data_IF_733972351229
#
_entry.id   IF_733972351229
#
_cell.length_a   1.000
_cell.length_b   1.000
_cell.length_c   1.000
_cell.angle_alpha   90.00
_cell.angle_beta   90.00
_cell.angle_gamma   90.00
#
_symmetry.space_group_name_H-M   'P 1'
#
loop_
_entity.id
_entity.type
_entity.pdbx_description
1 polymer ?
#
# COMPACT_ATOMS: atom_id res chain seq x y z
N UNK A 1 -6.83 -91.63 71.91
CA UNK A 1 -6.27 -90.05 72.42
C UNK A 1 -5.33 -89.49 71.63
N UNK A 2 -5.59 -88.78 70.79
CA UNK A 2 -4.24 -87.90 69.86
C UNK A 2 -3.56 -88.10 68.99
N UNK A 3 -3.13 -87.99 67.65
CA UNK A 3 -3.45 -86.58 66.61
C UNK A 3 -2.75 -86.35 65.98
N UNK A 4 -3.32 -86.91 64.87
CA UNK A 4 -3.57 -86.36 63.34
C UNK A 4 -1.92 -85.68 63.04
N UNK A 5 -1.59 -86.30 61.95
CA UNK A 5 -0.71 -85.83 61.11
C UNK A 5 -1.06 -84.56 60.10
N UNK A 6 -0.25 -83.53 60.30
CA UNK A 6 -0.75 -81.95 59.55
C UNK A 6 0.07 -82.26 58.46
N UNK A 7 -0.77 -82.98 57.26
CA UNK A 7 -0.23 -82.63 56.12
C UNK A 7 -0.75 -80.85 55.63
N UNK A 8 0.40 -80.32 55.58
CA UNK A 8 0.21 -78.58 55.24
C UNK A 8 0.49 -78.89 53.93
N UNK A 9 -0.92 -78.36 52.86
CA UNK A 9 -0.61 -78.03 51.50
C UNK A 9 -0.41 -76.89 51.24
N UNK A 10 1.04 -76.65 50.29
CA UNK A 10 0.99 -75.11 50.02
C UNK A 10 -0.07 -74.20 49.42
N UNK A 11 -0.21 -73.16 50.60
CA UNK A 11 -1.36 -72.22 49.74
C UNK A 11 -0.32 -71.82 49.31
N UNK A 12 -0.47 -71.95 47.91
CA UNK A 12 0.03 -70.30 47.03
C UNK A 12 -1.36 -69.24 47.61
N UNK A 13 -0.89 -67.95 48.02
CA UNK A 13 -1.95 -66.70 48.25
C UNK A 13 -1.85 -66.64 46.87
N UNK A 14 -2.95 -66.91 46.16
CA UNK A 14 -3.47 -65.88 45.30
C UNK A 14 -3.47 -64.42 45.03
N UNK A 15 -2.77 -63.59 44.45
CA UNK A 15 -2.51 -62.45 44.55
C UNK A 15 -3.76 -61.64 45.56
N UNK A 16 -3.59 -61.21 46.34
CA UNK A 16 -4.76 -59.89 46.60
C UNK A 16 -4.66 -58.87 45.42
N UNK A 17 -5.00 -59.14 44.06
CA UNK A 17 -4.57 -58.36 42.89
C UNK A 17 -6.07 -56.97 43.45
N UNK A 18 -4.74 -55.69 42.94
CA UNK A 18 -5.08 -54.65 43.30
C UNK A 18 -6.51 -54.65 42.55
N UNK A 19 -7.72 -55.17 42.35
CA UNK A 19 -8.57 -54.77 41.53
C UNK A 19 -9.63 -53.65 41.97
N UNK A 20 -8.87 -53.08 42.47
CA UNK A 20 -9.33 -51.66 41.50
C UNK A 20 -10.03 -51.70 40.18
N UNK A 21 -11.39 -52.44 40.62
CA UNK A 21 -12.26 -53.06 39.43
C UNK A 21 -11.85 -52.60 38.05
N UNK A 22 -11.35 -53.48 37.63
CA UNK A 22 -10.58 -52.63 35.78
C UNK A 22 -11.66 -52.88 35.24
N UNK A 23 -12.82 -52.89 35.46
CA UNK A 23 -13.98 -52.83 34.50
C UNK A 23 -14.60 -51.36 34.76
N UNK A 24 -14.28 -51.03 35.76
CA UNK A 24 -14.97 -49.65 36.48
C UNK A 24 -13.78 -48.89 36.04
N UNK A 25 -12.58 -49.25 36.10
CA UNK A 25 -11.57 -47.88 35.27
C UNK A 25 -11.74 -48.02 33.94
N UNK A 26 -11.99 -49.35 33.59
CA UNK A 26 -12.56 -49.14 32.06
C UNK A 26 -13.56 -48.45 31.05
N UNK A 27 -15.09 -48.56 32.14
CA UNK A 27 -15.69 -47.79 31.87
C UNK A 27 -15.62 -46.32 32.06
N UNK A 28 -15.06 -45.46 33.12
CA UNK A 28 -14.70 -44.38 33.25
C UNK A 28 -13.44 -43.90 32.59
N UNK A 29 -12.71 -44.88 31.49
CA UNK A 29 -12.12 -44.37 30.61
C UNK A 29 -12.96 -44.11 29.20
N UNK A 30 -13.33 -45.11 29.06
CA UNK A 30 -14.72 -44.81 28.03
C UNK A 30 -15.60 -43.59 28.12
N UNK A 31 -15.73 -43.21 29.05
CA UNK A 31 -16.67 -42.33 29.73
C UNK A 31 -15.64 -41.19 28.96
N UNK A 32 -14.46 -40.99 30.00
CA UNK A 32 -13.71 -39.53 29.54
C UNK A 32 -13.47 -39.38 27.91
N UNK A 33 -12.91 -40.81 27.29
CA UNK A 33 -12.65 -41.11 25.61
C UNK A 33 -14.24 -40.13 24.89
N UNK A 34 -15.39 -40.59 25.32
CA UNK A 34 -16.76 -40.21 24.42
C UNK A 34 -16.89 -38.44 25.57
N UNK A 35 -16.52 -37.91 26.47
CA UNK A 35 -16.06 -36.52 26.73
C UNK A 35 -15.14 -36.03 25.91
N UNK A 36 -13.60 -36.53 25.85
CA UNK A 36 -13.24 -35.74 25.00
C UNK A 36 -13.51 -35.65 23.35
N UNK A 37 -14.26 -36.69 22.79
CA UNK A 37 -14.81 -36.90 21.50
C UNK A 37 -15.50 -35.91 21.39
N UNK A 38 -16.35 -35.56 22.07
CA UNK A 38 -17.67 -34.37 22.29
C UNK A 38 -16.82 -33.10 22.39
N UNK A 39 -16.11 -32.43 22.98
CA UNK A 39 -15.10 -31.62 23.08
C UNK A 39 -14.12 -31.41 21.79
N UNK A 40 -13.90 -32.54 21.14
CA UNK A 40 -13.06 -32.14 20.01
C UNK A 40 -14.40 -32.08 18.72
N UNK A 41 -15.14 -32.60 19.05
CA UNK A 41 -16.26 -32.51 18.09
C UNK A 41 -16.68 -30.83 18.18
N UNK A 42 -16.77 -30.53 19.03
CA UNK A 42 -17.45 -28.84 19.23
C UNK A 42 -16.43 -27.80 19.06
N UNK A 43 -15.21 -28.24 19.35
CA UNK A 43 -13.52 -27.37 18.73
C UNK A 43 -13.45 -27.30 17.41
N UNK A 44 -13.85 -28.12 16.59
CA UNK A 44 -13.81 -28.50 15.29
C UNK A 44 -15.31 -27.33 15.01
N UNK A 45 -16.28 -27.58 15.27
CA UNK A 45 -17.95 -26.96 15.10
C UNK A 45 -16.74 -25.51 14.84
N UNK A 46 -16.52 -24.82 16.31
CA UNK A 46 -16.05 -23.27 16.58
C UNK A 46 -14.61 -23.11 15.92
N UNK A 47 -13.87 -23.89 15.39
CA UNK A 47 -12.99 -23.36 14.25
C UNK A 47 -13.06 -23.35 12.89
N UNK A 48 -14.34 -24.19 12.37
CA UNK A 48 -15.02 -24.00 11.05
C UNK A 48 -16.05 -22.79 11.15
N UNK A 49 -16.47 -22.85 12.24
CA UNK A 49 -17.76 -20.94 12.18
C UNK A 49 -16.14 -19.81 12.13
N UNK A 50 -15.09 -19.64 13.09
CA UNK A 50 -13.92 -18.60 12.80
C UNK A 50 -13.72 -18.70 11.47
N UNK A 51 -13.54 -19.47 11.16
CA UNK A 51 -12.87 -19.74 9.90
C UNK A 51 -13.81 -18.91 8.63
N UNK A 52 -15.41 -19.23 8.71
CA UNK A 52 -16.05 -18.79 8.04
C UNK A 52 -16.45 -17.50 8.43
N UNK A 53 -16.48 -16.97 9.42
CA UNK A 53 -16.51 -15.77 10.06
C UNK A 53 -15.45 -14.93 8.90
N UNK A 54 -14.04 -15.19 9.26
CA UNK A 54 -12.86 -14.84 8.86
C UNK A 54 -13.14 -14.66 7.21
N UNK A 55 -13.58 -15.87 6.66
CA UNK A 55 -13.95 -15.07 5.19
C UNK A 55 -14.55 -14.08 4.88
N UNK A 56 -16.22 -14.33 5.57
CA UNK A 56 -17.36 -13.43 5.21
C UNK A 56 -16.32 -12.14 5.39
N UNK A 57 -15.93 -11.62 6.52
CA UNK A 57 -15.36 -10.37 7.16
C UNK A 57 -14.60 -9.95 6.30
N UNK A 58 -13.20 -10.75 5.48
CA UNK A 58 -12.63 -10.75 4.47
C UNK A 58 -13.34 -10.01 3.22
N UNK A 59 -14.21 -10.51 2.55
CA UNK A 59 -15.26 -10.34 1.90
C UNK A 59 -15.89 -8.82 1.72
N UNK A 60 -16.58 -8.68 3.32
CA UNK A 60 -16.86 -7.15 3.65
C UNK A 60 -16.02 -6.31 3.59
N UNK A 61 -14.36 -6.22 4.01
CA UNK A 61 -13.47 -5.41 4.10
C UNK A 61 -13.10 -5.21 2.12
N UNK A 62 -13.08 -6.09 1.48
CA UNK A 62 -12.93 -6.15 -0.02
C UNK A 62 -14.26 -5.04 -0.31
N UNK A 63 -15.08 -5.18 0.01
CA UNK A 63 -16.80 -4.48 -0.52
C UNK A 63 -16.56 -2.83 -0.18
N UNK A 64 -16.05 -2.92 0.93
CA UNK A 64 -15.73 -1.66 1.94
C UNK A 64 -14.30 -0.73 1.24
N UNK A 65 -13.01 -1.34 1.03
CA UNK A 65 -12.26 -1.17 0.44
C UNK A 65 -12.74 -0.88 -0.90
N UNK A 66 -13.53 -1.06 -1.46
CA UNK A 66 -14.32 -0.64 -3.40
C UNK A 66 -14.93 0.57 -3.00
N UNK A 67 -16.12 0.62 -1.76
CA UNK A 67 -16.91 1.53 -1.88
C UNK A 67 -16.05 2.61 -1.68
N UNK A 68 -14.97 2.83 -0.63
CA UNK A 68 -13.92 4.20 -0.31
C UNK A 68 -13.72 4.44 -1.52
N UNK A 69 -12.88 3.53 -2.54
CA UNK A 69 -12.16 3.86 -3.74
C UNK A 69 -13.22 4.90 -4.35
N UNK A 70 -14.07 4.13 -4.91
CA UNK A 70 -15.53 4.79 -5.42
C UNK A 70 -16.11 5.86 -5.08
N UNK A 71 -15.85 6.59 -3.60
CA UNK A 71 -15.81 7.71 -3.46
C UNK A 71 -14.98 8.79 -3.20
N UNK A 72 -13.88 8.25 -3.39
CA UNK A 72 -12.81 9.07 -3.23
C UNK A 72 -12.72 9.19 -5.00
N UNK A 73 -12.74 8.40 -5.48
CA UNK A 73 -13.08 8.99 -7.21
C UNK A 73 -14.33 9.96 -7.48
N UNK A 74 -15.31 9.81 -7.13
CA UNK A 74 -16.37 10.29 -7.14
C UNK A 74 -16.19 11.65 -6.94
N UNK A 75 -15.53 12.10 -5.50
CA UNK A 75 -14.88 13.83 -5.73
C UNK A 75 -13.92 14.12 -5.83
N UNK A 76 -12.96 13.13 -6.58
CA UNK A 76 -11.93 13.62 -7.42
C UNK A 76 -12.77 14.50 -8.58
N UNK A 77 -13.92 13.56 -9.35
CA UNK A 77 -14.13 13.56 -10.62
C UNK A 77 -15.35 14.67 -10.58
N UNK A 78 -15.95 15.06 -8.67
CA UNK A 78 -16.86 16.05 -8.87
C UNK A 78 -15.83 17.57 -9.11
N UNK A 79 -14.51 17.33 -8.16
CA UNK A 79 -13.56 18.88 -8.14
C UNK A 79 -13.12 19.01 -9.61
N UNK A 80 -13.13 18.32 -10.27
CA UNK A 80 -12.30 18.61 -11.72
C UNK A 80 -13.52 19.23 -12.80
N UNK A 81 -14.76 18.51 -12.55
CA UNK A 81 -15.98 18.93 -13.09
C UNK A 81 -16.27 20.37 -12.83
N UNK A 82 -15.63 20.87 -11.02
CA UNK A 82 -16.08 21.82 -10.54
C UNK A 82 -15.08 22.95 -11.44
N UNK A 83 -13.93 22.54 -11.42
CA UNK A 83 -12.94 23.58 -11.75
C UNK A 83 -13.10 23.68 -13.78
N UNK A 84 -13.82 22.41 -14.04
CA UNK A 84 -14.05 22.83 -15.93
C UNK A 84 -14.81 24.14 -16.00
N UNK A 85 -15.81 23.66 -14.97
CA UNK A 85 -17.38 24.69 -14.79
C UNK A 85 -16.85 26.36 -14.54
N UNK A 86 -16.00 26.18 -14.01
CA UNK A 86 -15.17 27.52 -13.41
C UNK A 86 -15.00 27.89 -12.29
N UNK A 87 -15.72 27.14 -11.15
CA UNK A 87 -15.31 26.86 -9.54
C UNK A 87 -14.21 27.21 -9.22
N UNK A 88 -13.23 26.79 -10.12
CA UNK A 88 -11.60 27.27 -9.70
C UNK A 88 -11.47 27.04 -8.14
N UNK A 89 -10.92 27.65 -7.37
CA UNK A 89 -10.65 28.42 -6.04
C UNK A 89 -11.84 27.53 -4.87
N UNK A 90 -12.86 27.63 -4.98
CA UNK A 90 -13.87 26.94 -4.42
C UNK A 90 -13.65 25.55 -4.65
N UNK A 91 -13.87 24.92 -5.68
CA UNK A 91 -13.61 23.49 -5.94
C UNK A 91 -12.38 23.05 -5.49
N UNK A 92 -11.32 23.50 -5.68
CA UNK A 92 -10.02 23.33 -5.37
C UNK A 92 -9.57 23.02 -3.60
N UNK A 93 -10.34 23.60 -3.13
CA UNK A 93 -10.24 23.43 -1.58
C UNK A 93 -10.73 22.16 -1.24
N UNK A 94 -11.84 21.36 -1.75
CA UNK A 94 -11.80 20.02 -1.65
C UNK A 94 -11.09 18.95 -1.45
N UNK A 95 -10.22 19.13 -2.79
CA UNK A 95 -8.53 18.28 -2.21
C UNK A 95 -7.71 18.75 -1.51
N UNK A 96 -7.61 19.79 -0.82
CA UNK A 96 -6.52 20.17 -0.06
C UNK A 96 -6.93 19.84 1.28
N UNK A 97 -8.12 19.68 1.91
CA UNK A 97 -9.12 18.63 2.85
C UNK A 97 -8.00 17.51 3.08
N UNK A 98 -8.54 16.50 2.36
CA UNK A 98 -7.95 15.02 1.71
C UNK A 98 -6.73 15.27 1.85
N UNK A 99 -6.10 16.13 1.37
CA UNK A 99 -4.38 15.42 1.73
C UNK A 99 -3.46 16.12 3.02
N UNK A 100 -3.98 17.17 3.82
CA UNK A 100 -3.87 17.81 4.50
C UNK A 100 -4.59 17.07 6.22
N UNK A 101 -5.21 15.81 6.05
CA UNK A 101 -5.94 14.89 7.00
C UNK A 101 -5.45 13.59 6.56
N UNK A 102 -4.45 13.66 5.82
CA UNK A 102 -3.52 11.93 5.62
C UNK A 102 -2.33 11.99 6.24
N UNK A 103 -2.11 13.08 7.33
CA UNK A 103 -1.32 12.92 8.03
C UNK A 103 -1.56 11.97 9.29
N UNK A 104 -0.19 11.05 9.57
CA UNK A 104 0.39 10.16 10.01
C UNK A 104 0.16 8.69 10.33
N UNK A 105 0.49 8.01 10.61
CA UNK A 105 0.05 6.26 11.01
C UNK A 105 -0.81 6.39 11.79
N UNK A 106 -2.27 6.60 11.90
CA UNK A 106 -2.81 6.27 13.04
C UNK A 106 -2.28 5.31 14.44
N UNK A 107 -2.18 5.19 15.70
CA UNK A 107 -1.29 4.72 16.25
C UNK A 107 -2.28 3.93 16.93
N UNK A 108 -2.94 2.58 16.06
CA UNK A 108 -4.20 2.19 16.46
C UNK A 108 -3.84 0.78 16.27
N UNK A 109 -4.41 0.06 16.74
CA UNK A 109 -4.02 -1.66 16.21
C UNK A 109 -4.46 -2.31 14.71
N UNK A 110 -3.82 -3.36 14.63
CA UNK A 110 -3.91 -3.38 13.09
C UNK A 110 -5.15 -3.66 12.56
N UNK A 111 -6.03 -4.49 13.13
CA UNK A 111 -7.60 -4.31 12.83
C UNK A 111 -8.13 -2.97 12.58
N UNK A 112 -8.16 -2.14 13.63
CA UNK A 112 -8.78 -0.93 13.33
C UNK A 112 -7.97 -0.07 12.86
N UNK A 113 -6.84 -0.52 12.02
CA UNK A 113 -5.92 0.55 11.23
C UNK A 113 -6.87 0.88 9.57
N UNK A 114 -7.73 0.18 9.15
CA UNK A 114 -8.26 0.23 7.95
C UNK A 114 -8.98 1.09 8.05
N UNK A 115 -10.23 0.94 9.25
CA UNK A 115 -11.62 1.58 9.42
C UNK A 115 -10.89 3.32 9.68
N UNK A 116 -9.97 3.41 10.69
CA UNK A 116 -9.29 5.01 10.84
C UNK A 116 -8.84 5.12 9.48
N UNK A 117 -8.28 5.25 8.53
CA UNK A 117 -7.76 5.31 7.44
C UNK A 117 -9.38 5.55 6.42
N UNK A 118 -10.17 4.74 6.79
CA UNK A 118 -11.06 4.89 5.95
C UNK A 118 -12.29 6.61 6.48
N UNK A 119 -12.29 6.17 7.32
CA UNK A 119 -13.22 7.49 7.99
C UNK A 119 -12.27 8.79 8.28
N UNK A 120 -10.42 9.02 7.78
CA UNK A 120 -9.72 9.65 7.89
C UNK A 120 -9.99 10.46 9.46
N UNK A 121 -9.68 9.57 10.89
CA UNK A 121 -9.82 9.31 11.92
C UNK A 121 -8.62 9.06 12.78
N UNK A 122 -7.96 9.78 13.45
CA UNK A 122 -6.50 9.33 14.03
C UNK A 122 -6.81 8.19 15.14
N UNK A 123 -8.08 7.87 16.08
CA UNK A 123 -8.26 6.72 16.67
C UNK A 123 -9.78 6.72 17.29
N UNK A 124 -10.24 5.37 16.97
CA UNK A 124 -11.58 5.18 17.26
C UNK A 124 -11.77 4.87 18.54
N UNK A 125 -10.27 4.94 19.51
CA UNK A 125 -10.59 5.08 21.01
C UNK A 125 -12.15 4.47 21.78
N UNK A 126 -12.67 3.40 21.67
CA UNK A 126 -13.82 3.14 22.14
C UNK A 126 -13.71 2.13 23.04
N UNK A 127 -13.99 1.77 24.08
CA UNK A 127 -13.90 0.40 24.79
C UNK A 127 -15.45 -0.43 24.73
N UNK A 128 -16.10 0.78 24.11
CA UNK A 128 -17.63 0.39 24.09
C UNK A 128 -18.37 -0.54 22.39
N UNK A 129 -18.55 -1.06 21.58
CA UNK A 129 -19.30 -1.59 19.56
C UNK A 129 -20.25 -0.10 19.71
N UNK A 130 -20.98 0.01 21.01
CA UNK A 130 -22.21 1.84 20.05
C UNK A 130 -21.02 2.44 20.46
N UNK A 131 -20.19 3.18 20.83
CA UNK A 131 -19.74 4.47 20.46
C UNK A 131 -18.52 4.60 18.96
N UNK A 132 -18.29 3.20 19.23
CA UNK A 132 -17.07 2.89 17.53
C UNK A 132 -18.41 3.23 16.65
N UNK A 133 -19.36 1.98 16.78
CA UNK A 133 -20.69 2.73 15.57
C UNK A 133 -20.77 4.17 15.77
N UNK A 134 -21.27 5.00 16.43
CA UNK A 134 -21.60 6.56 16.42
C UNK A 134 -20.47 7.26 15.76
N UNK A 135 -19.28 6.62 16.09
CA UNK A 135 -18.00 7.88 15.77
C UNK A 135 -18.00 7.30 13.87
N UNK A 136 -18.27 5.95 13.64
CA UNK A 136 -18.04 5.79 12.23
C UNK A 136 -19.46 6.59 11.59
N UNK A 137 -20.74 6.57 12.04
CA UNK A 137 -21.73 7.60 11.66
C UNK A 137 -21.67 8.62 11.72
N UNK A 138 -21.01 9.19 12.42
CA UNK A 138 -20.61 10.71 12.48
C UNK A 138 -19.65 11.06 11.36
N UNK A 139 -18.43 10.39 11.29
CA UNK A 139 -17.71 10.25 10.16
C UNK A 139 -18.26 10.30 8.83
N UNK A 140 -19.31 9.33 8.68
CA UNK A 140 -19.67 9.30 7.32
C UNK A 140 -20.67 10.58 6.80
N UNK A 141 -21.53 10.66 7.95
CA UNK A 141 -22.46 11.75 8.04
C UNK A 141 -21.31 13.03 7.72
N UNK A 142 -20.14 13.58 8.03
CA UNK A 142 -19.78 14.59 7.66
C UNK A 142 -18.78 14.66 6.42
N UNK A 143 -18.35 13.46 6.51
CA UNK A 143 -17.99 12.62 4.40
C UNK A 143 -19.14 12.81 3.58
N UNK A 144 -20.46 12.58 3.79
CA UNK A 144 -21.57 12.82 2.73
C UNK A 144 -21.85 14.32 2.69
N UNK A 145 -22.20 14.96 3.92
CA UNK A 145 -22.09 16.41 4.32
C UNK A 145 -21.48 17.28 3.13
N UNK A 146 -20.24 16.66 3.38
CA UNK A 146 -18.89 17.57 2.36
C UNK A 146 -18.94 17.29 0.68
N UNK A 147 -19.21 16.38 0.87
CA UNK A 147 -19.66 15.99 -0.99
C UNK A 147 -20.58 16.17 -1.45
N UNK A 148 -22.03 16.41 -0.94
CA UNK A 148 -23.41 17.24 -1.17
C UNK A 148 -22.97 18.95 -1.39
N UNK A 149 -21.93 19.44 -0.10
CA UNK A 149 -22.01 21.12 -0.68
C UNK A 149 -21.26 21.24 -1.50
N UNK A 150 -19.90 20.25 -2.07
CA UNK A 150 -19.20 20.15 -3.32
C UNK A 150 -20.00 19.98 -4.61
N UNK A 151 -20.87 18.88 -4.58
CA UNK A 151 -22.13 19.14 -5.87
C UNK A 151 -22.85 20.17 -5.28
N UNK A 152 -22.91 21.21 -4.40
CA UNK A 152 -24.17 21.95 -4.85
C UNK A 152 -23.44 23.36 -5.17
N UNK A 153 -22.22 23.72 -4.95
CA UNK A 153 -20.90 24.44 -5.61
C UNK A 153 -20.89 24.23 -6.89
N UNK A 154 -20.92 22.77 -7.44
CA UNK A 154 -20.38 22.95 -8.76
C UNK A 154 -22.02 22.90 -9.54
N UNK A 155 -22.88 22.40 -9.15
CA UNK A 155 -24.30 23.13 -9.49
C UNK A 155 -24.72 24.63 -9.97
N UNK A 156 -24.18 25.13 -8.74
CA UNK A 156 -24.68 26.38 -8.61
C UNK A 156 -23.53 27.46 -10.05
N UNK A 157 -22.47 26.67 -9.90
CA UNK A 157 -21.24 27.18 -11.13
C UNK A 157 -21.90 27.07 -12.54
N UNK A 158 -22.67 25.63 -12.53
CA UNK A 158 -23.37 25.44 -14.19
C UNK A 158 -24.16 26.66 -14.16
N UNK A 159 -25.01 26.66 -13.01
CA UNK A 159 -26.32 27.63 -13.26
C UNK A 159 -25.72 29.30 -13.49
N UNK A 160 -24.23 29.52 -13.32
CA UNK A 160 -24.03 30.61 -13.16
C UNK A 160 -23.34 30.63 -14.28
N UNK A 161 -22.72 29.69 -15.10
CA UNK A 161 -22.43 29.65 -16.37
C UNK A 161 -23.18 29.55 -17.33
N UNK A 162 -24.45 29.30 -16.81
CA UNK A 162 -25.56 29.16 -18.22
C UNK A 162 -26.19 30.24 -18.26
N UNK A 163 -26.57 31.37 -17.06
CA UNK A 163 -27.08 32.75 -17.20
C UNK A 163 -26.24 33.91 -17.57
N UNK A 164 -24.95 33.08 -17.94
CA UNK A 164 -23.55 34.07 -18.44
C UNK A 164 -23.92 33.57 -19.93
N UNK A 165 -23.83 32.38 -20.50
CA UNK A 165 -24.38 32.32 -22.03
C UNK A 165 -25.61 32.84 -22.38
N UNK A 166 -26.97 32.68 -21.49
CA UNK A 166 -28.34 33.30 -22.08
C UNK A 166 -27.92 34.68 -22.38
N UNK A 167 -27.52 35.03 -21.33
CA UNK A 167 -27.12 36.49 -21.13
C UNK A 167 -26.05 37.31 -22.62
N UNK A 168 -25.36 36.42 -23.29
CA UNK A 168 -24.37 36.68 -24.24
C UNK A 168 -25.60 36.49 -25.77
N UNK A 169 -26.33 35.34 -25.29
CA UNK A 169 -26.96 34.84 -26.65
C UNK A 169 -28.20 35.70 -27.09
N UNK A 170 -28.83 36.46 -25.28
CA UNK A 170 -29.47 37.86 -26.12
C UNK A 170 -29.61 38.98 -26.25
N UNK A 171 -27.78 39.50 -25.55
CA UNK A 171 -27.15 39.89 -26.19
C UNK A 171 -26.77 40.56 -27.92
N UNK A 172 -26.26 39.37 -28.52
CA UNK A 172 -26.33 39.19 -30.01
C UNK A 172 -27.40 39.36 -30.42
N UNK A 173 -28.72 39.00 -30.85
CA UNK A 173 -29.73 39.14 -30.96
C UNK A 173 -30.77 40.27 -30.45
N UNK A 174 -29.98 41.55 -29.38
CA UNK A 174 -30.67 42.71 -29.30
C UNK A 174 -29.67 43.55 -30.32
N UNK A 175 -29.05 43.35 -31.14
CA UNK A 175 -28.12 44.30 -32.06
C UNK A 175 -29.57 44.44 -33.21
N UNK A 176 -29.54 46.10 -32.95
CA UNK A 176 -30.43 46.68 -33.77
C UNK A 176 -30.12 47.51 -34.60
N UNK A 177 -28.90 48.11 -34.03
CA UNK A 177 -28.15 49.41 -34.90
C UNK A 177 -26.94 49.21 -34.63
N UNK A 178 -25.97 49.98 -34.92
CA UNK A 178 -24.64 49.94 -35.26
C UNK A 178 -23.98 50.88 -33.85
N UNK A 179 -24.28 51.87 -33.21
CA UNK A 179 -24.07 52.00 -31.85
C UNK A 179 -24.68 50.98 -30.84
N UNK A 180 -25.76 50.33 -30.57
CA UNK A 180 -26.47 49.06 -30.12
C UNK A 180 -25.01 48.03 -30.16
N UNK A 181 -24.55 47.65 -31.43
CA UNK A 181 -23.21 46.85 -31.85
C UNK A 181 -22.36 47.17 -31.05
N UNK A 182 -21.68 47.98 -31.09
CA UNK A 182 -20.20 48.69 -30.24
C UNK A 182 -20.33 48.65 -28.73
N UNK A 183 -21.76 49.06 -28.78
CA UNK A 183 -21.71 49.03 -26.98
C UNK A 183 -22.02 47.36 -26.70
N UNK A 184 -22.56 46.39 -26.96
CA UNK A 184 -22.75 45.12 -27.18
C UNK A 184 -21.56 44.19 -26.81
N UNK A 185 -20.62 44.76 -28.00
CA UNK A 185 -19.47 43.98 -28.48
C UNK A 185 -18.24 44.52 -26.92
N UNK A 186 -18.35 45.64 -26.84
CA UNK A 186 -17.71 45.96 -25.54
C UNK A 186 -18.34 44.54 -24.29
N UNK A 187 -19.08 44.74 -24.23
CA UNK A 187 -19.81 43.98 -23.16
C UNK A 187 -19.20 42.81 -23.42
N UNK A 188 -19.33 41.81 -24.20
CA UNK A 188 -19.33 40.58 -24.76
C UNK A 188 -17.26 40.66 -24.61
N UNK A 189 -17.09 41.71 -24.74
CA UNK A 189 -15.25 41.79 -24.53
C UNK A 189 -14.84 42.26 -23.22
N UNK A 190 -15.80 42.26 -22.48
CA UNK A 190 -15.57 42.45 -21.00
C UNK A 190 -15.68 41.24 -20.17
N UNK A 191 -16.92 40.35 -20.36
CA UNK A 191 -16.90 38.86 -20.54
C UNK A 191 -16.00 38.24 -20.77
N UNK A 192 -15.38 38.68 -22.08
CA UNK A 192 -14.18 37.58 -22.29
C UNK A 192 -12.90 37.65 -21.52
N UNK A 193 -12.10 38.67 -21.33
CA UNK A 193 -11.55 39.48 -20.50
C UNK A 193 -11.28 39.09 -18.94
N UNK A 194 -12.89 38.78 -18.50
CA UNK A 194 -13.14 38.23 -17.17
C UNK A 194 -13.02 36.75 -17.23
N UNK A 195 -13.05 35.80 -18.01
CA UNK A 195 -13.27 34.50 -18.45
C UNK A 195 -11.08 34.20 -18.65
N UNK A 196 -10.68 35.06 -19.39
CA UNK A 196 -8.92 35.26 -19.78
C UNK A 196 -8.42 34.90 -18.70
N UNK A 197 -9.29 35.96 -17.48
CA UNK A 197 -8.23 36.27 -16.32
C UNK A 197 -8.52 35.00 -15.82
N UNK A 198 -9.60 34.34 -14.78
CA UNK A 198 -9.90 33.63 -14.38
C UNK A 198 -9.14 32.02 -15.34
N UNK A 199 -8.80 31.95 -16.12
CA UNK A 199 -8.26 30.74 -16.29
C UNK A 199 -6.52 31.00 -16.05
N UNK A 200 -6.26 32.49 -16.40
CA UNK A 200 -4.71 32.88 -16.01
C UNK A 200 -4.60 31.99 -14.21
N UNK A 201 -5.36 32.69 -13.86
CA UNK A 201 -5.33 32.63 -12.19
C UNK A 201 -6.24 30.89 -11.77
N UNK A 202 -6.62 30.12 -13.02
CA UNK A 202 -6.27 29.05 -12.61
C UNK A 202 -4.83 28.23 -13.38
N UNK A 203 -4.13 28.31 -14.26
CA UNK A 203 -3.19 28.12 -14.69
C UNK A 203 -2.09 28.34 -13.40
N UNK A 204 -2.14 29.99 -13.11
CA UNK A 204 -1.10 29.98 -11.84
C UNK A 204 -1.54 29.13 -10.48
N UNK A 205 -2.65 28.70 -9.92
CA UNK A 205 -2.64 27.58 -9.20
C UNK A 205 -2.50 26.24 -9.05
N UNK A 206 -2.54 25.70 -10.81
CA UNK A 206 -2.04 24.91 -10.62
C UNK A 206 -0.49 24.40 -10.86
N UNK A 207 0.36 25.42 -11.68
CA UNK A 207 1.61 25.51 -11.39
C UNK A 207 1.82 25.78 -9.94
N UNK A 208 1.96 26.49 -8.99
CA UNK A 208 1.79 26.40 -7.72
C UNK A 208 1.69 24.86 -6.96
N UNK A 209 1.07 24.43 -7.04
CA UNK A 209 0.84 23.00 -6.77
C UNK A 209 1.42 22.48 -7.25
N UNK A 210 1.60 21.88 -8.65
CA UNK A 210 2.36 21.32 -8.80
C UNK A 210 3.97 21.27 -8.34
N UNK A 211 4.45 22.50 -8.47
CA UNK A 211 5.44 23.10 -7.84
C UNK A 211 5.82 22.55 -6.25
N UNK A 212 4.88 22.70 -5.67
CA UNK A 212 4.48 22.10 -4.23
C UNK A 212 4.59 20.77 -4.19
N UNK A 213 4.03 19.66 -4.77
CA UNK A 213 4.37 18.32 -5.20
C UNK A 213 5.43 18.09 -5.05
N UNK A 214 6.23 18.67 -6.24
CA UNK A 214 7.49 18.47 -6.41
C UNK A 214 8.66 18.51 -5.91
N UNK A 215 8.54 19.83 -4.72
CA UNK A 215 8.95 20.06 -3.74
C UNK A 215 8.84 18.71 -1.91
N UNK A 216 7.55 18.79 -2.01
CA UNK A 216 7.81 17.17 -1.46
C UNK A 216 8.46 15.61 -1.98
N UNK A 217 7.78 15.66 -3.30
CA UNK A 217 8.51 14.80 -3.65
C UNK A 217 10.34 14.33 -3.55
N UNK A 218 10.81 15.52 -3.79
CA UNK A 218 12.25 15.69 -3.49
C UNK A 218 12.46 16.21 -2.03
N UNK A 219 11.85 16.30 -1.44
CA UNK A 219 11.92 16.20 0.18
C UNK A 219 11.99 14.49 0.69
N UNK A 220 11.03 13.88 0.07
CA UNK A 220 10.90 12.64 0.80
C UNK A 220 12.02 11.51 -0.13
N UNK A 221 12.22 11.87 -0.94
CA UNK A 221 13.51 11.14 -1.65
C UNK A 221 15.16 11.41 -1.32
N UNK A 222 14.96 12.57 -0.78
CA UNK A 222 16.48 13.00 0.14
C UNK A 222 16.30 12.63 1.51
N UNK A 223 15.17 12.49 2.31
CA UNK A 223 15.23 11.70 3.55
C UNK A 223 14.79 10.35 3.23
N UNK A 224 14.69 9.75 2.43
CA UNK A 224 15.02 8.10 1.95
C UNK A 224 15.85 7.92 2.03
N UNK A 225 16.79 8.88 1.31
CA UNK A 225 18.25 8.72 1.11
C UNK A 225 19.15 8.24 2.35
N UNK A 226 18.68 9.27 3.27
CA UNK A 226 19.55 9.82 4.18
C UNK A 226 19.44 8.80 5.13
N UNK A 227 17.80 7.75 5.35
CA UNK A 227 17.65 6.76 6.54
C UNK A 227 18.84 6.02 5.60
N UNK A 228 18.17 5.47 3.93
CA UNK A 228 19.30 4.30 3.74
C UNK A 228 20.44 4.61 3.74
N UNK A 229 21.51 5.83 4.14
CA UNK A 229 22.43 5.47 3.92
C UNK A 229 22.75 5.23 6.14
N UNK A 230 22.02 5.55 7.25
CA UNK A 230 21.95 5.50 8.59
C UNK A 230 21.98 3.85 8.48
N UNK A 231 20.77 3.52 7.95
CA UNK A 231 20.61 1.71 7.51
C UNK A 231 21.69 0.81 7.45
N UNK A 232 22.53 1.19 6.27
CA UNK A 232 23.65 0.68 5.81
C UNK A 232 24.47 0.97 7.08
N UNK A 233 24.91 1.93 7.52
CA UNK A 233 25.96 2.44 9.02
C UNK A 233 25.65 1.32 10.18
N UNK A 234 24.29 1.82 10.49
CA UNK A 234 23.68 0.74 11.52
C UNK A 234 24.41 -0.94 11.12
N UNK A 235 24.08 -1.44 10.32
CA UNK A 235 23.95 -2.14 9.90
C UNK A 235 25.69 -3.03 9.70
N UNK A 236 26.45 -1.91 9.07
CA UNK A 236 28.19 -2.01 9.80
C UNK A 236 28.64 -2.28 11.10
N UNK A 237 27.84 -1.22 11.92
CA UNK A 237 28.29 -1.40 12.88
C UNK A 237 27.49 -2.50 13.47
N UNK A 238 26.45 -3.38 13.80
CA UNK A 238 26.27 -4.59 14.16
C UNK A 238 26.78 -5.67 13.56
N UNK A 239 27.98 -5.31 12.50
CA UNK A 239 28.21 -6.76 11.83
C UNK A 239 29.84 -6.28 12.67
N UNK A 240 30.46 -5.13 13.16
CA UNK A 240 31.35 -4.87 13.84
C UNK A 240 31.52 -5.87 15.37
N UNK A 241 30.58 -5.55 16.01
CA UNK A 241 29.82 -6.00 17.34
C UNK A 241 29.88 -6.95 17.57
N UNK A 242 28.75 -7.77 16.08
CA UNK A 242 29.38 -9.32 16.06
C UNK A 242 30.62 -9.95 16.23
N UNK A 243 31.71 -9.16 15.17
CA UNK A 243 32.85 -10.25 15.44
C UNK A 243 33.70 -9.91 16.44
N UNK A 244 33.43 -8.37 16.96
CA UNK A 244 34.05 -8.26 18.81
C UNK A 244 33.84 -9.77 19.57
N UNK A 245 32.11 -9.39 19.12
CA UNK A 245 31.58 -10.40 20.59
C UNK A 245 32.35 -11.94 19.86
N UNK A 246 32.30 -12.15 18.77
CA UNK A 246 32.93 -13.72 18.26
C UNK A 246 34.58 -13.73 19.29
N UNK A 247 35.50 -12.76 18.51
CA UNK A 247 36.25 -12.57 19.06
C UNK A 247 36.54 -12.59 21.05
N UNK A 248 35.73 -12.17 21.52
CA UNK A 248 35.56 -12.23 22.84
C UNK A 248 35.23 -13.48 23.48
N UNK A 249 34.17 -14.43 22.61
CA UNK A 249 33.79 -15.61 22.73
C UNK A 249 35.14 -16.32 22.73
N UNK A 250 36.50 -16.56 21.72
CA UNK A 250 37.01 -17.26 21.15
C UNK A 250 38.39 -16.96 22.37
N UNK A 251 38.47 -15.77 23.02
CA UNK A 251 39.56 -15.06 24.11
C UNK A 251 38.47 -15.84 25.37
N UNK A 252 37.96 -16.35 25.63
CA UNK A 252 37.16 -16.26 26.54
C UNK A 252 36.98 -18.10 26.73
N UNK A 253 36.87 -18.71 25.60
CA UNK A 253 37.46 -20.00 25.63
C UNK A 253 38.96 -20.70 25.67
N UNK A 254 39.60 -19.65 25.29
CA UNK A 254 41.34 -19.83 25.29
C UNK A 254 41.69 -19.91 27.09
N UNK A 255 41.24 -18.94 27.53
CA UNK A 255 41.43 -18.12 28.84
C UNK A 255 40.87 -19.76 29.65
N UNK A 256 39.27 -20.10 29.31
CA UNK A 256 39.12 -20.97 30.10
C UNK A 256 39.91 -22.66 29.65
N UNK A 257 40.60 -22.59 28.43
CA UNK A 257 41.23 -23.66 28.03
C UNK A 257 42.81 -24.01 29.12
N UNK A 258 43.34 -22.60 29.23
CA UNK A 258 44.47 -21.92 30.31
C UNK A 258 44.26 -22.31 31.34
N UNK A 259 43.79 -22.09 32.24
CA UNK A 259 42.66 -22.32 33.42
C UNK A 259 42.21 -23.49 34.09
N UNK A 260 42.06 -24.46 33.22
CA UNK A 260 41.57 -25.75 32.94
C UNK A 260 42.99 -26.58 32.63
N UNK A 261 43.91 -26.45 31.97
CA UNK A 261 45.55 -26.47 31.74
C UNK A 261 46.34 -26.16 33.09
N UNK A 262 46.25 -25.56 33.58
CA UNK A 262 46.66 -24.61 35.05
C UNK A 262 45.88 -25.44 35.85
N UNK A 263 44.85 -25.55 35.88
CA UNK A 263 44.58 -26.59 37.07
C UNK A 263 44.81 -28.25 37.44
N UNK A 264 44.61 -28.70 35.89
CA UNK A 264 45.41 -30.05 35.66
C UNK A 264 46.59 -30.04 35.90
N UNK A 265 47.47 -28.79 35.67
CA UNK A 265 48.74 -29.07 35.66
C UNK A 265 49.69 -28.66 37.65
N UNK A 266 48.54 -28.40 38.27
CA UNK A 266 48.88 -28.09 39.23
C UNK A 266 48.09 -29.85 40.66
N UNK A 267 48.91 -30.95 39.57
CA UNK A 267 48.96 -32.41 40.11
C UNK A 267 49.74 -32.43 39.63
N UNK A 268 50.90 -33.02 40.26
CA UNK A 268 52.60 -32.90 39.52
C UNK A 268 53.41 -32.20 38.55
N UNK A 269 54.06 -31.52 39.13
CA UNK A 269 55.25 -30.78 38.07
C UNK A 269 56.88 -31.95 39.21
N UNK A 270 57.78 -32.10 38.83
CA UNK A 270 58.04 -32.40 37.67
C UNK A 270 59.76 -33.26 37.72
N UNK A 271 60.86 -33.48 36.60
CA UNK A 271 60.18 -33.83 35.67
C UNK A 271 60.97 -35.07 35.00
N UNK A 272 60.11 -35.98 33.73
CA UNK A 272 61.06 -37.00 33.55
C UNK A 272 60.45 -36.63 31.41
N UNK A 273 61.34 -36.31 30.90
CA UNK A 273 61.99 -36.94 29.34
C UNK A 273 60.67 -37.74 28.16
N UNK A 274 60.86 -37.20 26.87
CA UNK A 274 60.79 -37.52 25.87
C UNK A 274 59.34 -38.13 25.58
N UNK A 275 59.34 -37.26 23.78
CA UNK A 275 58.55 -38.37 22.73
C UNK A 275 57.03 -38.61 22.82
N UNK A 276 56.22 -38.12 21.87
CA UNK A 276 55.45 -38.47 21.06
C UNK A 276 53.98 -39.45 21.25
N UNK A 277 53.47 -38.39 21.04
CA UNK A 277 52.10 -39.41 19.67
C UNK A 277 50.88 -38.76 19.47
N UNK A 278 50.95 -38.51 18.09
CA UNK A 278 49.54 -37.73 17.55
C UNK A 278 48.37 -38.52 17.68
N UNK A 279 47.20 -37.80 18.24
CA UNK A 279 45.98 -38.26 18.47
C UNK A 279 45.05 -37.27 17.50
N UNK A 280 43.99 -38.04 16.90
CA UNK A 280 43.24 -37.82 15.77
C UNK A 280 42.27 -36.71 15.18
N UNK A 281 42.28 -35.97 14.99
CA UNK A 281 41.16 -34.82 13.95
C UNK A 281 40.01 -36.04 13.92
N UNK A 282 39.33 -35.35 14.20
CA UNK A 282 37.38 -35.78 14.34
C UNK A 282 37.35 -35.66 13.03
N UNK A 283 36.42 -36.36 12.02
CA UNK A 283 36.55 -36.15 10.41
C UNK A 283 35.61 -35.60 10.64
N UNK A 284 35.78 -33.70 9.81
CA UNK A 284 34.46 -33.37 9.44
C UNK A 284 33.33 -34.17 8.78
N UNK A 285 32.23 -33.53 9.19
CA UNK A 285 31.44 -34.24 8.22
C UNK A 285 30.95 -33.49 6.88
N UNK A 286 32.08 -34.42 6.19
CA UNK A 286 31.88 -34.38 4.58
C UNK A 286 30.15 -34.05 3.73
N UNK A 287 29.53 -34.54 4.65
CA UNK A 287 28.20 -34.23 3.58
C UNK A 287 27.52 -33.08 4.45
N UNK A 288 27.80 -32.05 5.40
CA UNK A 288 28.20 -30.82 5.94
C UNK A 288 28.37 -29.86 4.88
N UNK A 289 29.57 -29.99 4.94
CA UNK A 289 30.33 -29.31 4.10
C UNK A 289 30.09 -29.28 2.40
N UNK A 290 29.47 -30.59 2.14
CA UNK A 290 29.17 -30.95 0.30
C UNK A 290 28.03 -29.73 0.48
N UNK A 291 26.96 -29.84 1.49
CA UNK A 291 25.74 -29.45 1.20
C UNK A 291 25.69 -27.89 1.39
N UNK A 292 26.73 -27.46 2.26
CA UNK A 292 27.35 -26.15 2.12
C UNK A 292 27.54 -25.62 0.67
N UNK A 293 28.71 -26.21 0.26
CA UNK A 293 29.47 -26.21 -1.26
C UNK A 293 28.13 -25.73 -2.07
N UNK A 294 27.42 -26.61 -2.09
CA UNK A 294 26.06 -27.20 -3.18
C UNK A 294 25.39 -25.50 -2.53
N UNK A 295 25.29 -25.14 -1.59
CA UNK A 295 24.10 -24.15 -1.38
C UNK A 295 25.05 -22.80 -1.97
N UNK A 296 26.47 -22.66 -1.58
CA UNK A 296 27.14 -21.70 -2.47
C UNK A 296 27.26 -21.43 -3.60
N UNK A 297 27.27 -22.54 -4.29
CA UNK A 297 27.05 -22.58 -6.00
C UNK A 297 25.92 -22.04 -6.42
N UNK A 298 24.46 -22.33 -5.47
CA UNK A 298 23.36 -22.16 -6.18
C UNK A 298 22.84 -20.62 -5.98
N UNK A 299 23.68 -20.14 -4.54
CA UNK A 299 23.67 -18.85 -4.55
C UNK A 299 24.45 -17.55 -5.60
N UNK A 300 25.36 -18.32 -5.87
CA UNK A 300 26.40 -17.68 -7.09
C UNK A 300 25.71 -17.41 -8.67
N UNK A 301 24.90 -18.91 -8.39
CA UNK A 301 24.08 -18.95 -10.06
C UNK A 301 23.16 -17.92 -9.78
N UNK A 302 22.24 -17.79 -8.76
CA UNK A 302 20.89 -16.92 -8.52
C UNK A 302 21.79 -15.70 -8.87
N UNK A 303 22.58 -15.33 -7.77
CA UNK A 303 23.30 -13.93 -7.79
C UNK A 303 24.14 -13.18 -9.31
N UNK A 304 24.42 -14.09 -10.38
CA UNK A 304 24.76 -14.42 -11.63
C UNK A 304 23.69 -13.62 -12.63
N UNK A 305 22.18 -14.63 -12.16
CA UNK A 305 21.30 -14.17 -12.90
C UNK A 305 20.33 -13.11 -12.64
N UNK A 306 20.52 -12.24 -11.77
CA UNK A 306 20.32 -11.28 -10.95
C UNK A 306 21.08 -9.55 -11.49
N UNK A 307 22.39 -10.63 -11.49
CA UNK A 307 23.42 -9.00 -12.29
C UNK A 307 22.82 -8.84 -13.22
N UNK A 308 22.61 -9.78 -14.54
CA UNK A 308 22.49 -10.13 -15.56
C UNK A 308 20.91 -9.51 -16.04
N UNK A 309 20.37 -9.70 -15.29
CA UNK A 309 18.76 -8.96 -15.01
C UNK A 309 18.75 -7.34 -14.87
N UNK A 310 19.57 -7.07 -14.05
CA UNK A 310 19.62 -5.50 -13.68
C UNK A 310 20.65 -5.48 -14.86
N UNK A 311 21.56 -5.87 -15.65
CA UNK A 311 22.34 -5.43 -16.11
C UNK A 311 21.50 -4.65 -18.02
N UNK A 312 20.82 -5.72 -18.52
CA UNK A 312 19.58 -5.92 -19.15
C UNK A 312 18.76 -4.43 -18.95
N UNK A 313 17.71 -4.98 -17.73
CA UNK A 313 16.45 -3.97 -17.49
C UNK A 313 17.66 -2.25 -17.38
N UNK A 314 19.29 -1.82 -17.11
CA UNK A 314 19.60 -0.92 -17.47
C UNK A 314 19.53 -0.12 -18.44
N UNK A 315 20.44 -1.16 -19.45
CA UNK A 315 20.54 -1.14 -21.01
C UNK A 315 18.82 -0.90 -21.60
N UNK A 316 18.23 -0.72 -21.35
CA UNK A 316 16.79 -0.75 -21.45
C UNK A 316 16.88 0.64 -21.11
N UNK A 317 16.76 0.83 -19.60
CA UNK A 317 15.93 2.42 -19.39
C UNK A 317 16.81 3.19 -20.06
N UNK A 318 18.23 2.96 -20.40
CA UNK A 318 19.29 3.93 -21.36
C UNK A 318 18.75 4.03 -22.46
N UNK A 319 17.94 3.00 -23.02
CA UNK A 319 17.55 3.07 -24.39
C UNK A 319 15.72 3.59 -24.43
N UNK A 320 15.49 3.64 -23.57
CA UNK A 320 14.03 4.66 -23.09
C UNK A 320 14.49 5.94 -22.82
N UNK A 321 15.42 6.12 -22.01
CA UNK A 321 15.53 7.29 -22.06
C UNK A 321 16.27 8.02 -23.14
N UNK A 322 17.20 7.46 -23.95
CA UNK A 322 17.18 8.41 -25.48
C UNK A 322 16.12 8.75 -26.26
N UNK A 323 15.32 7.91 -26.12
CA UNK A 323 14.08 7.60 -27.20
C UNK A 323 13.18 8.95 -26.74
N UNK A 324 13.06 9.21 -25.51
CA UNK A 324 12.41 10.54 -24.67
C UNK A 324 13.60 11.89 -25.18
N UNK A 325 14.50 11.63 -25.04
CA UNK A 325 15.35 12.90 -25.21
C UNK A 325 15.22 13.39 -26.87
N UNK A 326 14.95 12.09 -27.56
CA UNK A 326 14.69 12.52 -28.96
C UNK A 326 13.47 13.28 -28.93
N UNK A 327 12.42 12.50 -28.85
CA UNK A 327 11.40 13.02 -28.72
C UNK A 327 10.60 14.43 -28.37
N UNK A 328 11.79 14.74 -27.11
CA UNK A 328 12.21 16.08 -26.53
C UNK A 328 13.07 16.80 -27.42
N UNK A 329 13.77 16.71 -28.46
CA UNK A 329 14.41 17.81 -29.38
C UNK A 329 13.32 17.71 -30.60
N UNK A 330 12.68 16.50 -30.65
CA UNK A 330 11.43 17.32 -31.67
C UNK A 330 10.56 17.78 -31.53
N UNK A 331 10.32 17.83 -29.86
CA UNK A 331 8.80 18.98 -29.76
C UNK A 331 10.20 20.31 -29.48
N UNK A 332 10.91 20.15 -29.10
CA UNK A 332 11.92 21.61 -29.15
C UNK A 332 11.97 22.30 -31.05
N UNK A 333 11.50 21.56 -31.68
CA UNK A 333 11.71 22.36 -33.33
C UNK A 333 10.10 22.80 -33.31
N UNK A 334 9.90 23.87 -33.45
CA UNK A 334 8.79 24.34 -33.43
C UNK A 334 8.14 24.02 -35.18
N UNK A 335 9.51 24.14 -35.64
CA UNK A 335 9.34 23.52 -37.05
C UNK A 335 9.19 22.20 -37.71
N UNK A 336 9.39 21.35 -37.13
CA UNK A 336 8.94 19.94 -36.84
C UNK A 336 7.34 19.97 -36.22
N UNK A 337 6.88 20.04 -35.23
CA UNK A 337 5.22 20.46 -35.11
C UNK A 337 4.44 20.80 -36.17
N UNK A 338 4.63 22.05 -36.65
CA UNK A 338 4.13 22.25 -37.64
C UNK A 338 4.33 21.25 -39.17
N UNK A 339 5.39 20.02 -39.10
CA UNK A 339 5.38 19.33 -40.29
C UNK A 339 4.89 17.61 -39.44
N UNK A 340 4.61 17.77 -38.24
CA UNK A 340 3.97 16.44 -37.77
C UNK A 340 2.74 15.66 -38.22
N UNK A 341 2.62 14.31 -37.86
CA UNK A 341 1.55 13.61 -38.98
C UNK A 341 0.25 13.96 -37.93
N UNK A 342 0.42 14.37 -36.98
CA UNK A 342 -0.69 14.41 -35.78
C UNK A 342 -0.95 15.41 -35.78
N UNK A 343 -0.35 16.78 -36.11
CA UNK A 343 -0.48 18.21 -36.13
C UNK A 343 -1.10 18.37 -38.30
N UNK A 344 -0.63 17.49 -38.62
CA UNK A 344 -1.22 17.65 -40.13
C UNK A 344 -2.69 17.20 -40.12
N UNK A 345 -2.63 16.03 -39.39
CA UNK A 345 -4.33 15.15 -39.00
C UNK A 345 -5.30 16.20 -38.80
N UNK A 346 -4.85 16.60 -37.64
CA UNK A 346 -5.92 17.39 -37.35
C UNK A 346 -5.79 18.89 -37.69
N UNK A 347 -5.43 19.36 -38.44
CA UNK A 347 -5.18 20.80 -39.44
C UNK A 347 -6.30 20.13 -40.57
N UNK A 348 -6.05 18.98 -41.00
CA UNK A 348 -7.07 18.75 -41.98
C UNK A 348 -8.55 18.46 -42.09
N UNK A 349 -8.62 17.80 -40.58
CA UNK A 349 -10.00 17.85 -39.71
C UNK A 349 -10.43 19.08 -39.58
N UNK A 350 -9.69 20.13 -39.41
CA UNK A 350 -10.45 21.18 -38.47
C UNK A 350 -10.56 21.86 -40.49
N UNK A 351 -9.62 21.69 -41.28
CA UNK A 351 -10.18 22.04 -42.41
C UNK A 351 -11.71 21.44 -42.90
N UNK A 352 -11.93 20.20 -42.83
CA UNK A 352 -13.19 19.44 -42.81
C UNK A 352 -13.92 20.02 -42.67
N UNK A 353 -13.94 20.40 -41.37
CA UNK A 353 -15.25 20.73 -40.39
C UNK A 353 -15.82 21.96 -40.91
N UNK A 354 -14.81 22.80 -41.27
CA UNK A 354 -14.72 24.28 -41.43
C UNK A 354 -15.24 23.99 -42.84
N UNK A 355 -15.07 23.73 -43.58
CA UNK A 355 -15.96 23.78 -45.42
C UNK A 355 -17.38 22.90 -44.92
N UNK A 356 -17.82 22.07 -44.26
CA UNK A 356 -19.10 21.27 -43.53
C UNK A 356 -19.64 22.61 -43.34
N UNK A 357 -18.94 23.29 -42.07
CA UNK A 357 -19.95 24.81 -41.59
C UNK A 357 -20.62 25.45 -42.73
N UNK A 358 -19.11 26.37 -43.88
CA UNK A 358 -19.87 27.04 -44.62
C UNK A 358 -20.28 26.43 -45.93
N UNK A 359 -20.62 25.10 -46.44
CA UNK A 359 -21.03 24.66 -46.83
C UNK A 359 -22.89 24.22 -46.31
N UNK A 360 -22.71 24.33 -45.10
CA UNK A 360 -24.57 24.59 -44.25
C UNK A 360 -24.65 25.63 -44.26
N UNK A 361 -24.03 27.01 -43.85
CA UNK A 361 -24.17 28.30 -44.51
C UNK A 361 -24.63 29.02 -46.17
N UNK A 362 -23.96 28.01 -46.87
CA UNK A 362 -24.10 28.46 -48.30
C UNK A 362 -24.98 27.93 -48.85
N UNK A 363 -25.76 27.02 -47.92
CA UNK A 363 -27.26 26.21 -48.47
C UNK A 363 -28.17 26.57 -48.34
N UNK A 364 -28.83 27.37 -49.33
CA UNK A 364 -30.49 28.40 -49.65
C UNK A 364 -31.63 27.47 -48.84
N UNK A 365 -31.59 26.96 -48.12
CA UNK A 365 -32.88 26.08 -47.70
C UNK A 365 -32.84 26.54 -45.89
N UNK A 366 -31.24 26.99 -45.41
CA UNK A 366 -31.38 27.38 -43.69
C UNK A 366 -31.00 29.07 -44.40
N UNK A 367 -31.06 29.64 -45.20
CA UNK A 367 -31.86 31.24 -45.79
C UNK A 367 -32.88 31.79 -46.10
N UNK A 368 -33.69 30.77 -46.56
CA UNK A 368 -34.92 30.65 -46.50
C UNK A 368 -36.37 30.46 -45.22
N UNK A 369 -35.64 30.38 -44.12
CA UNK A 369 -36.25 30.52 -42.70
C UNK A 369 -35.78 31.35 -42.16
N UNK A 370 -36.63 32.48 -42.77
CA UNK A 370 -36.46 33.89 -41.37
C UNK A 370 -37.81 33.46 -40.36
N UNK A 371 -37.75 34.11 -39.17
CA UNK A 371 -38.34 33.47 -37.49
C UNK A 371 -40.32 34.17 -38.38
N UNK A 372 -40.53 33.22 -38.18
CA UNK A 372 -42.36 33.01 -37.91
C UNK A 372 -42.56 33.96 -36.23
#
# INVERSE_FOLDING_TARGET
MESQDSDEPMQKKPHLLDSVDATVLQLQNQKLVQQLDLQKKRMYDVETKIHELHLNQSSYDDQLISVNRLWNQLVDDLVLLGVRAGANQEALKYLDIADKKRGSVPPCAADEMFLCRLLEVDSIGASNSDEVVRKVEEALSLRHSSTVELMGVFENTIATQRTKAESISQNLQAVKSAEDATVQLSNINDLMKEEARNLREMIDALNARHKEQTEQIQAYVSSHSTDQSELKHLKGELEEIKAELEENRRKLINLKMQKDAACEGHVTSSPAVANGSVSPEKPVDKTKLRELKDSIDEIKIVAEGRLSELQAAQEYNLSLSRQCEDIENELKDDQYIYSSRLYNLIKEQLHHWNDDVDRSLSNPWFRLKGPL
#
